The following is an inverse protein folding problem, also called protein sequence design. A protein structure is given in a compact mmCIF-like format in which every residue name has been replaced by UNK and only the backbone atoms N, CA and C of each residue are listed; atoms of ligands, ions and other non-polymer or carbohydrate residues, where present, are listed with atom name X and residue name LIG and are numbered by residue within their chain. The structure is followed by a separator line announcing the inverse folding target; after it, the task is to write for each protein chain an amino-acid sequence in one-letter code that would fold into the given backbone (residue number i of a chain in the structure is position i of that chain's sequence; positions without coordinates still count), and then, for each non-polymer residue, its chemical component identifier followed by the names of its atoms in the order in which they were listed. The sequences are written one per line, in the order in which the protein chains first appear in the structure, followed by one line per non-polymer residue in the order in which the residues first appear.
data_IF_976287632908
#
_entry.id   IF_976287632908
#
_cell.length_a   1.000
_cell.length_b   1.000
_cell.length_c   1.000
_cell.angle_alpha   90.00
_cell.angle_beta   90.00
_cell.angle_gamma   90.00
#
_symmetry.space_group_name_H-M   'P 1'
#
loop_
_entity.id
_entity.type
_entity.pdbx_description
1 polymer ?
#
# COMPACT_ATOMS: atom_id res chain seq x y z
N UNK A 1 -8.20 -17.98 4.21
CA UNK A 1 -7.51 -19.30 3.58
C UNK A 1 -6.16 -19.03 2.56
N UNK A 2 -5.37 -18.67 3.50
CA UNK A 2 -4.02 -18.23 2.67
C UNK A 2 -3.88 -19.47 1.67
N UNK A 3 -3.49 -18.93 0.60
CA UNK A 3 -3.08 -20.44 -0.25
C UNK A 3 -2.08 -20.28 -0.64
N UNK A 4 -1.06 -21.48 -0.42
CA UNK A 4 0.49 -21.76 -0.37
C UNK A 4 1.02 -20.89 -2.08
N UNK A 5 1.20 -19.95 -1.96
CA UNK A 5 2.36 -19.53 -3.28
C UNK A 5 3.11 -20.37 -3.91
N UNK A 6 3.49 -21.64 -3.27
CA UNK A 6 4.46 -22.75 -3.21
C UNK A 6 4.69 -23.28 -4.59
N UNK A 7 3.30 -23.02 -5.87
CA UNK A 7 3.62 -24.11 -7.00
C UNK A 7 2.95 -23.62 -8.22
N UNK A 8 3.27 -22.03 -8.49
CA UNK A 8 3.05 -21.57 -9.03
C UNK A 8 4.78 -21.97 -10.52
N UNK A 9 4.35 -22.41 -11.80
CA UNK A 9 5.35 -23.12 -12.43
C UNK A 9 5.39 -21.58 -13.46
N UNK A 10 6.80 -20.74 -12.81
CA UNK A 10 7.60 -19.56 -13.44
C UNK A 10 7.79 -18.60 -12.79
N UNK A 11 9.01 -18.71 -12.38
CA UNK A 11 10.50 -17.46 -12.87
C UNK A 11 9.79 -16.71 -11.53
N UNK A 12 10.51 -17.24 -10.22
CA UNK A 12 10.82 -16.49 -9.48
C UNK A 12 12.12 -17.28 -8.16
N UNK A 13 13.08 -17.61 -9.04
CA UNK A 13 14.19 -18.34 -8.49
C UNK A 13 14.89 -17.10 -7.81
N UNK A 14 15.53 -17.11 -6.69
CA UNK A 14 16.64 -16.21 -6.12
C UNK A 14 16.15 -15.49 -5.13
N UNK A 15 16.61 -14.99 -4.29
CA UNK A 15 16.67 -15.00 -3.04
C UNK A 15 16.27 -13.19 -2.90
N UNK A 16 17.30 -12.67 -3.93
CA UNK A 16 16.94 -11.47 -4.25
C UNK A 16 16.23 -11.02 -5.16
N UNK A 17 15.02 -11.86 -5.36
CA UNK A 17 13.79 -11.52 -6.26
C UNK A 17 12.54 -10.23 -5.44
N UNK A 18 11.55 -9.34 -5.94
CA UNK A 18 10.71 -9.24 -4.99
C UNK A 18 9.83 -10.36 -4.72
N UNK A 19 9.39 -11.16 -5.66
CA UNK A 19 8.95 -12.20 -5.19
C UNK A 19 9.41 -13.13 -3.42
N UNK A 20 10.80 -13.28 -4.03
CA UNK A 20 11.42 -13.31 -2.56
C UNK A 20 11.15 -12.59 -1.29
N UNK A 21 11.87 -11.23 -1.77
CA UNK A 21 11.53 -10.41 -0.39
C UNK A 21 10.23 -10.36 0.12
N UNK A 22 9.07 -10.95 -0.92
CA UNK A 22 7.27 -10.72 -0.37
C UNK A 22 7.16 -11.70 0.64
N UNK A 23 8.34 -13.24 0.17
CA UNK A 23 7.65 -14.52 1.28
C UNK A 23 8.71 -14.63 2.37
N UNK A 24 9.46 -13.41 2.84
CA UNK A 24 10.37 -12.90 4.17
C UNK A 24 10.14 -12.11 4.80
N UNK A 25 8.47 -10.97 4.20
CA UNK A 25 8.23 -10.17 4.73
C UNK A 25 6.74 -10.43 6.09
N UNK A 26 6.50 -9.53 6.37
CA UNK A 26 5.79 -9.81 7.21
C UNK A 26 4.31 -10.03 6.75
N UNK A 27 3.75 -9.24 5.94
CA UNK A 27 2.98 -9.84 5.10
C UNK A 27 3.14 -8.86 3.35
N UNK A 28 2.05 -8.74 2.86
CA UNK A 28 2.63 -8.15 1.11
C UNK A 28 1.11 -7.87 0.64
N UNK A 29 1.09 -6.93 -0.37
CA UNK A 29 0.04 -6.18 -0.38
C UNK A 29 0.12 -6.08 -2.50
N UNK A 30 -0.60 -6.39 -2.83
CA UNK A 30 -0.27 -6.68 -4.77
C UNK A 30 -1.98 -6.15 -4.83
N UNK A 31 -1.66 -4.30 -5.56
CA UNK A 31 -2.79 -4.20 -6.35
C UNK A 31 -2.58 -3.24 -7.87
N UNK A 32 -3.76 -3.15 -9.15
CA UNK A 32 -3.43 -2.79 -9.90
C UNK A 32 -3.57 -0.91 -9.25
N UNK A 33 -3.10 -0.28 -10.09
CA UNK A 33 -3.16 1.68 -9.58
C UNK A 33 -4.18 2.18 -11.00
N UNK A 34 -4.97 2.11 -10.36
CA UNK A 34 -6.37 3.28 -11.30
C UNK A 34 -5.46 4.26 -11.26
N UNK A 35 -6.07 5.01 -13.02
CA UNK A 35 -5.91 6.35 -13.78
C UNK A 35 -5.78 7.55 -12.60
N UNK A 36 -6.25 7.55 -11.51
CA UNK A 36 -6.77 8.70 -10.76
C UNK A 36 -5.65 8.70 -9.77
N UNK A 37 -5.02 7.46 -9.22
CA UNK A 37 -4.07 7.12 -7.80
C UNK A 37 -2.73 7.64 -9.12
N UNK A 38 -2.39 7.22 -10.24
CA UNK A 38 -1.22 7.80 -10.45
C UNK A 38 -1.19 9.03 -11.18
N UNK A 39 -2.26 10.19 -10.70
CA UNK A 39 -2.53 11.36 -10.91
C UNK A 39 -2.48 11.79 -12.29
N UNK A 40 -2.90 10.83 -13.93
CA UNK A 40 -3.54 10.66 -14.89
C UNK A 40 -4.71 11.41 -15.13
N UNK A 41 -5.37 11.69 -14.45
CA UNK A 41 -6.51 11.69 -14.45
C UNK A 41 -6.82 13.77 -14.37
N UNK A 42 -5.51 14.83 -13.43
CA UNK A 42 -5.27 15.73 -12.89
C UNK A 42 -6.25 15.53 -12.06
N UNK A 43 -7.17 14.64 -11.49
CA UNK A 43 -7.83 15.01 -10.06
C UNK A 43 -7.45 14.89 -8.96
N UNK A 44 -7.89 15.40 -7.76
CA UNK A 44 -7.15 15.70 -6.39
C UNK A 44 -6.91 14.64 -5.65
N UNK A 45 -7.57 13.64 -6.20
CA UNK A 45 -7.17 12.81 -5.44
C UNK A 45 -5.29 11.76 -5.20
N UNK A 46 -5.05 12.75 -4.40
CA UNK A 46 -3.53 12.21 -4.03
C UNK A 46 -3.58 11.19 -2.65
N UNK A 47 -2.75 10.16 -3.83
CA UNK A 47 -2.67 8.56 -3.07
C UNK A 47 -3.18 7.48 -3.30
N UNK A 48 -2.48 6.14 -3.07
CA UNK A 48 -3.02 4.86 -3.25
C UNK A 48 -3.91 4.58 -2.46
N UNK A 49 -5.40 3.87 -3.16
CA UNK A 49 -6.12 3.77 -2.08
C UNK A 49 -5.56 2.42 -1.50
N UNK A 50 -6.24 1.83 -0.62
CA UNK A 50 -5.74 0.55 -0.01
C UNK A 50 -6.73 0.14 0.76
N UNK A 51 -7.41 -1.35 1.04
CA UNK A 51 -8.95 -1.94 1.50
C UNK A 51 -8.64 -1.73 2.53
N UNK A 52 -9.68 -2.03 3.06
CA UNK A 52 -10.37 -1.83 4.73
C UNK A 52 -10.33 -2.55 5.23
N UNK A 53 -9.44 -4.00 4.73
CA UNK A 53 -9.44 -5.51 5.57
C UNK A 53 -7.87 -5.35 5.63
N UNK A 54 -7.06 -4.75 4.86
CA UNK A 54 -5.91 -4.28 4.80
C UNK A 54 -4.69 -4.02 5.81
N UNK A 55 -5.57 -3.35 6.95
CA UNK A 55 -5.15 -2.32 7.90
C UNK A 55 -3.81 -2.52 8.44
N UNK A 56 -4.24 -4.47 8.97
CA UNK A 56 -3.61 -5.03 9.38
C UNK A 56 -1.92 -4.55 9.30
N UNK A 57 -1.70 -4.96 7.84
CA UNK A 57 -0.37 -4.33 7.49
C UNK A 57 0.25 -3.51 7.54
N UNK A 58 -0.58 -2.24 8.49
CA UNK A 58 -0.24 -0.33 8.92
C UNK A 58 0.18 -0.10 10.51
N UNK A 59 -1.46 -0.93 10.83
CA UNK A 59 -2.35 -0.18 11.98
C UNK A 59 -2.38 -1.62 13.04
N UNK A 60 -2.01 -1.58 14.20
CA UNK A 60 -2.88 -2.69 15.51
C UNK A 60 -4.01 -3.33 15.33
N UNK A 61 -5.14 -2.14 15.03
CA UNK A 61 -6.62 -2.42 15.15
C UNK A 61 -6.85 -1.45 13.76
N UNK A 62 -8.63 -2.23 13.12
CA UNK A 62 -9.00 -1.03 12.17
C UNK A 62 -9.51 0.01 12.68
N UNK A 63 -9.48 0.78 11.82
CA UNK A 63 -9.92 1.85 11.77
C UNK A 63 -11.27 2.58 12.31
N UNK A 64 -11.64 3.53 13.20
CA UNK A 64 -12.79 4.04 13.31
C UNK A 64 -13.93 4.35 12.64
N UNK A 65 -15.05 4.70 12.74
CA UNK A 65 -15.77 5.64 11.63
C UNK A 65 -16.34 6.57 12.47
N UNK A 66 -15.86 7.95 12.25
CA UNK A 66 -15.79 8.87 12.91
C UNK A 66 -14.34 9.40 13.35
N UNK A 67 -13.47 8.55 13.22
CA UNK A 67 -12.41 9.67 13.36
C UNK A 67 -11.55 9.45 12.18
N UNK A 68 -10.27 10.02 12.35
CA UNK A 68 -9.18 9.90 11.58
C UNK A 68 -8.23 9.27 11.98
N UNK A 69 -7.28 8.81 11.54
CA UNK A 69 -6.12 7.94 12.11
C UNK A 69 -4.99 7.89 11.06
N UNK A 70 -3.77 8.44 11.44
CA UNK A 70 -2.66 8.03 10.60
C UNK A 70 -1.12 7.35 11.11
N UNK A 71 -0.30 6.92 10.37
CA UNK A 71 1.09 6.55 11.02
C UNK A 71 1.74 6.99 10.11
N UNK A 72 2.82 7.82 9.97
CA UNK A 72 4.39 8.08 9.57
C UNK A 72 4.99 6.63 9.08
N UNK A 73 5.36 6.60 7.95
CA UNK A 73 5.76 5.47 7.00
C UNK A 73 7.41 5.80 5.85
N UNK A 74 8.31 5.55 6.62
CA UNK A 74 9.24 5.41 5.09
C UNK A 74 8.92 4.10 4.47
N UNK A 75 9.15 4.46 2.54
CA UNK A 75 8.72 3.27 1.41
C UNK A 75 10.11 3.47 1.13
N UNK A 76 11.20 2.36 0.75
CA UNK A 76 12.19 2.08 -0.06
C UNK A 76 11.44 1.48 -1.56
N UNK A 77 12.13 2.32 -2.79
CA UNK A 77 11.37 2.26 -3.85
C UNK A 77 12.80 0.99 -4.75
N UNK A 78 12.38 0.19 -5.67
CA UNK A 78 12.94 -0.78 -6.36
C UNK A 78 14.35 0.18 -6.82
N UNK A 79 14.51 1.64 -7.19
CA UNK A 79 15.59 1.87 -7.73
C UNK A 79 16.44 2.74 -6.06
N UNK A 80 16.17 2.39 -5.00
CA UNK A 80 17.11 2.48 -4.08
C UNK A 80 16.40 3.61 -2.91
N UNK A 81 15.87 4.62 -4.18
CA UNK A 81 15.45 5.97 -2.93
C UNK A 81 13.62 5.73 -2.38
N UNK A 82 14.06 6.39 -1.10
CA UNK A 82 13.28 6.16 0.36
C UNK A 82 12.35 7.27 0.49
N UNK A 83 10.87 7.18 0.32
CA UNK A 83 10.27 8.28 0.51
C UNK A 83 9.61 8.06 1.89
N UNK A 84 9.10 9.63 2.43
CA UNK A 84 8.34 9.78 3.36
C UNK A 84 7.37 9.77 3.62
N UNK A 85 6.45 9.05 3.43
CA UNK A 85 4.90 8.55 3.29
C UNK A 85 4.27 8.31 4.70
N UNK A 86 2.72 8.74 4.34
CA UNK A 86 1.61 8.46 5.02
C UNK A 86 0.74 7.49 4.96
N UNK A 87 0.77 6.49 5.72
CA UNK A 87 -0.67 6.05 5.76
C UNK A 87 -2.00 6.46 6.46
N UNK A 88 -2.93 6.64 5.87
CA UNK A 88 -4.06 7.39 6.69
C UNK A 88 -5.18 6.66 6.43
N UNK A 89 -6.22 6.18 7.73
CA UNK A 89 -7.03 5.95 8.15
C UNK A 89 -8.18 7.27 7.66
N UNK A 90 -9.42 7.17 6.52
CA UNK A 90 -10.50 8.49 6.84
C UNK A 90 -11.56 7.79 7.22
N UNK A 91 -12.21 7.73 8.28
CA UNK A 91 -13.49 7.55 9.19
C UNK A 91 -14.29 8.77 9.05
N UNK A 92 -13.72 9.93 8.93
CA UNK A 92 -14.93 10.87 9.00
C UNK A 92 -15.79 11.42 7.81
N UNK A 93 -17.18 11.69 8.34
CA UNK A 93 -17.67 12.22 6.92
C UNK A 93 -18.56 10.92 6.37
N UNK A 94 -18.66 11.15 5.43
CA UNK A 94 -19.00 9.53 4.08
C UNK A 94 -17.49 8.89 4.60
N UNK A 95 -16.47 8.86 4.22
CA UNK A 95 -15.22 8.14 4.10
C UNK A 95 -15.18 7.07 4.68
N UNK A 96 -14.62 5.61 4.76
CA UNK A 96 -14.28 4.46 5.04
C UNK A 96 -13.57 3.80 4.64
N UNK A 97 -12.20 4.70 4.24
CA UNK A 97 -11.28 4.01 3.58
C UNK A 97 -9.82 4.36 3.64
N UNK A 98 -8.99 3.16 3.47
CA UNK A 98 -7.67 3.76 4.24
C UNK A 98 -6.61 4.50 2.58
N UNK A 99 -5.63 5.48 2.94
CA UNK A 99 -4.92 5.55 1.91
C UNK A 99 -3.33 5.80 2.22
N UNK A 100 -1.90 5.35 1.27
CA UNK A 100 -0.54 6.08 1.30
C UNK A 100 -0.67 7.27 0.52
N UNK A 101 -0.31 8.27 1.25
CA UNK A 101 -0.37 9.46 1.05
C UNK A 101 1.03 10.21 0.86
N UNK A 102 1.56 11.19 0.36
CA UNK A 102 2.86 11.95 0.53
C UNK A 102 3.94 11.47 0.24
N UNK A 103 5.26 11.81 -0.57
CA UNK A 103 6.37 11.68 -0.72
C UNK A 103 5.92 10.83 -2.29
N UNK A 104 4.45 10.42 -2.60
CA UNK A 104 4.10 10.02 -4.28
C UNK A 104 4.61 10.98 -5.40
N UNK A 105 5.37 11.74 -5.14
CA UNK A 105 5.75 12.98 -6.40
C UNK A 105 6.19 12.68 -7.42
N UNK A 106 6.62 11.37 -7.53
CA UNK A 106 7.39 11.05 -9.08
C UNK A 106 6.10 9.83 -9.59
N UNK A 107 4.73 10.33 -9.68
CA UNK A 107 3.48 9.91 -10.00
C UNK A 107 2.99 10.51 -10.90
N UNK A 108 3.47 11.93 -11.10
CA UNK A 108 3.37 13.39 -12.19
C UNK A 108 4.05 14.07 -12.30
#
# INVERSE_FOLDING_TARGET
MLLPFQNLPGRFEGDESIAGACLQSDGFFFKFLSANETGATGSHQAGFYIHRQAYWLFFPQPGKKGENSFRDIEIEWADGTVTSSRFTWYGKGNKSEYRITKGLHFLG
#
